data_IF_647050108565
#
_entry.id   IF_647050108565
#
_cell.length_a   1.000
_cell.length_b   1.000
_cell.length_c   1.000
_cell.angle_alpha   90.00
_cell.angle_beta   90.00
_cell.angle_gamma   90.00
#
_symmetry.space_group_name_H-M   'P 1'
#
loop_
_entity.id
_entity.type
_entity.pdbx_description
1 polymer ?
#
# COMPACT_ATOMS: atom_id res chain seq x y z
N UNK A 1 -9.96 19.38 -6.27
CA UNK A 1 -10.27 19.00 -4.93
C UNK A 1 -9.03 19.68 -4.23
N UNK A 2 -8.99 20.96 -2.97
CA UNK A 2 -7.50 21.57 -2.61
C UNK A 2 -7.29 20.16 -1.28
N UNK A 3 -6.36 19.67 -1.33
CA UNK A 3 -6.22 18.68 0.01
C UNK A 3 -5.52 19.65 0.78
N UNK A 4 -6.38 19.77 2.13
CA UNK A 4 -5.70 20.79 3.76
C UNK A 4 -4.70 19.27 4.23
N UNK A 5 -3.69 19.47 4.11
CA UNK A 5 -2.60 18.68 4.84
C UNK A 5 -2.35 19.09 6.42
N UNK A 6 -2.55 18.92 7.16
CA UNK A 6 -1.58 19.39 8.38
C UNK A 6 -0.44 18.43 8.70
N UNK A 7 0.25 19.38 9.78
CA UNK A 7 1.63 19.27 9.74
C UNK A 7 2.10 18.19 10.13
N UNK A 8 0.95 17.12 11.05
CA UNK A 8 1.44 15.56 11.49
C UNK A 8 1.37 15.00 9.76
N UNK A 9 0.35 15.31 8.74
CA UNK A 9 0.42 14.67 7.41
C UNK A 9 1.65 14.93 6.33
N UNK A 10 2.01 16.17 6.97
CA UNK A 10 3.17 16.38 5.99
C UNK A 10 4.62 15.77 6.79
N UNK A 11 4.81 15.42 8.06
CA UNK A 11 5.91 14.78 9.00
C UNK A 11 5.26 13.65 8.31
N UNK A 12 4.31 13.04 8.77
CA UNK A 12 4.00 11.59 7.77
C UNK A 12 4.42 10.96 6.37
N UNK A 13 4.11 12.07 5.81
CA UNK A 13 4.70 11.12 4.35
C UNK A 13 6.11 11.87 3.65
N UNK A 14 6.82 12.94 4.56
CA UNK A 14 8.36 12.95 4.57
C UNK A 14 9.34 12.11 5.23
N UNK A 15 8.72 11.44 6.64
CA UNK A 15 8.71 10.07 7.02
C UNK A 15 9.19 8.85 5.75
N UNK A 16 7.85 8.75 5.45
CA UNK A 16 7.61 7.72 4.44
C UNK A 16 8.36 7.47 3.25
N UNK A 17 8.55 8.97 2.54
CA UNK A 17 9.18 9.14 1.37
C UNK A 17 10.99 9.06 1.50
N UNK A 18 11.63 9.82 2.65
CA UNK A 18 12.65 8.92 3.38
C UNK A 18 13.38 7.66 2.82
N UNK A 19 12.11 6.50 3.64
CA UNK A 19 12.35 5.37 3.45
C UNK A 19 12.05 4.57 2.42
N UNK A 20 11.89 5.56 0.96
CA UNK A 20 11.26 4.61 -0.29
C UNK A 20 13.20 3.91 -0.64
N UNK A 21 14.12 4.32 -0.47
CA UNK A 21 15.45 3.44 -0.67
C UNK A 21 15.29 2.46 0.22
N UNK A 22 14.60 1.74 0.98
CA UNK A 22 14.21 0.41 1.18
C UNK A 22 12.90 0.06 0.88
N UNK A 23 12.13 0.40 -0.11
CA UNK A 23 10.97 -0.22 -0.38
C UNK A 23 11.22 -1.70 -0.99
N UNK A 24 10.05 -2.47 -0.82
CA UNK A 24 10.31 -3.57 -1.14
C UNK A 24 9.85 -4.13 -1.92
N UNK A 25 9.88 -4.87 -3.49
CA UNK A 25 9.45 -5.39 -4.50
C UNK A 25 8.59 -6.22 -3.80
N UNK A 26 7.06 -6.51 -3.44
CA UNK A 26 6.47 -7.43 -3.28
C UNK A 26 6.43 -8.39 -4.68
N UNK A 27 6.19 -9.79 -4.07
CA UNK A 27 6.03 -10.61 -5.49
C UNK A 27 4.62 -10.83 -5.49
N UNK A 28 3.99 -10.83 -6.88
CA UNK A 28 2.77 -10.94 -7.10
C UNK A 28 2.97 -12.42 -6.92
N UNK A 29 1.08 -13.14 -6.71
CA UNK A 29 0.38 -14.09 -6.56
C UNK A 29 -0.87 -14.08 -7.17
N UNK A 30 -1.41 -15.03 -8.24
CA UNK A 30 -2.76 -15.18 -8.71
C UNK A 30 -3.05 -15.79 -7.50
N UNK A 31 -3.95 -16.37 -7.48
CA UNK A 31 -5.13 -16.95 -6.21
C UNK A 31 -5.73 -17.07 -6.80
N UNK A 32 -6.91 -18.47 -6.51
CA UNK A 32 -8.67 -18.31 -6.38
C UNK A 32 -8.75 -18.28 -4.91
N UNK A 33 -9.44 -17.76 -4.18
CA UNK A 33 -10.23 -17.96 -2.60
C UNK A 33 -11.08 -19.50 -2.41
N UNK A 34 -10.75 -19.95 -1.49
CA UNK A 34 -11.60 -21.34 -0.73
C UNK A 34 -13.20 -21.04 -1.66
N UNK A 35 -14.17 -20.62 -2.10
CA UNK A 35 -15.40 -20.33 -2.55
C UNK A 35 -15.05 -20.51 -4.29
N UNK A 36 -14.04 -20.38 -5.12
CA UNK A 36 -13.90 -20.67 -6.22
C UNK A 36 -13.74 -18.59 -6.59
N UNK A 37 -13.90 -17.82 -5.91
CA UNK A 37 -13.56 -16.74 -6.66
C UNK A 37 -12.22 -16.45 -6.61
N UNK A 38 -12.08 -15.06 -7.33
CA UNK A 38 -11.14 -14.27 -7.58
C UNK A 38 -10.50 -12.93 -6.44
N UNK A 39 -9.71 -12.70 -6.41
CA UNK A 39 -9.06 -11.34 -5.83
C UNK A 39 -9.75 -10.44 -6.63
N UNK A 40 -10.32 -9.38 -6.00
CA UNK A 40 -11.18 -7.83 -6.89
C UNK A 40 -9.94 -6.91 -6.87
N UNK A 41 -10.02 -6.23 -8.41
CA UNK A 41 -9.25 -5.34 -8.84
C UNK A 41 -9.93 -4.36 -7.85
N UNK A 42 -8.59 -3.73 -6.97
CA UNK A 42 -8.68 -2.01 -6.29
C UNK A 42 -9.75 -2.44 -5.05
N UNK A 43 -9.50 -3.41 -4.28
CA UNK A 43 -10.08 -4.03 -3.38
C UNK A 43 -9.00 -4.88 -2.42
N UNK A 44 -7.94 -3.99 -2.14
CA UNK A 44 -6.64 -4.48 -1.91
C UNK A 44 -6.87 -5.35 -0.21
N UNK A 45 -7.07 -4.15 0.32
CA UNK A 45 -7.29 -4.33 2.02
C UNK A 45 -8.51 -5.20 1.95
N UNK A 46 -9.44 -5.56 1.12
CA UNK A 46 -10.14 -7.26 1.48
C UNK A 46 -9.82 -8.10 1.16
N UNK A 47 -9.26 -8.00 0.26
CA UNK A 47 -8.55 -9.14 -0.86
C UNK A 47 -7.84 -9.50 0.69
N UNK A 48 -6.48 -8.40 0.87
CA UNK A 48 -5.86 -9.24 2.14
C UNK A 48 -6.02 -9.61 3.12
N UNK A 49 -7.11 -9.46 4.19
CA UNK A 49 -7.77 -9.44 4.94
C UNK A 49 -8.84 -10.46 4.77
N UNK A 50 -9.39 -11.24 3.76
CA UNK A 50 -9.97 -12.37 3.32
C UNK A 50 -9.17 -13.38 3.09
N UNK A 51 -7.40 -13.27 2.38
CA UNK A 51 -7.09 -14.15 2.42
C UNK A 51 -6.34 -14.68 4.16
N UNK A 52 -5.83 -13.98 4.69
CA UNK A 52 -5.29 -14.03 6.48
C UNK A 52 -6.72 -14.65 6.80
N UNK A 53 -7.66 -14.35 7.01
CA UNK A 53 -9.11 -14.93 7.16
C UNK A 53 -9.00 -16.78 6.83
N UNK A 54 -8.59 -17.07 5.61
CA UNK A 54 -8.49 -18.61 4.88
C UNK A 54 -7.08 -18.93 5.56
N UNK A 55 -6.52 -18.27 5.48
CA UNK A 55 -4.95 -19.24 5.58
C UNK A 55 -4.10 -18.49 6.92
N UNK A 56 -4.29 -18.55 8.07
CA UNK A 56 -3.23 -18.15 8.72
C UNK A 56 -1.97 -18.06 8.88
N UNK A 57 -1.42 -18.70 7.37
CA UNK A 57 0.39 -18.64 7.44
C UNK A 57 0.94 -17.45 7.01
N UNK A 58 -0.38 -16.66 6.71
CA UNK A 58 -0.04 -14.47 6.30
C UNK A 58 -0.82 -13.73 7.49
N UNK A 59 0.16 -12.93 7.25
CA UNK A 59 -0.86 -11.71 7.63
C UNK A 59 -1.04 -10.20 7.34
N UNK A 60 -1.54 -9.65 6.53
CA UNK A 60 -1.75 -8.28 5.90
C UNK A 60 -0.87 -7.18 6.66
N UNK A 61 -0.50 -6.77 5.61
CA UNK A 61 0.73 -5.68 5.75
C UNK A 61 -0.14 -4.27 4.80
N UNK A 62 0.16 -3.16 5.74
CA UNK A 62 -0.52 -1.99 5.09
C UNK A 62 0.92 -0.95 4.99
N UNK A 63 0.20 -0.55 3.75
CA UNK A 63 1.08 0.68 3.29
C UNK A 63 0.71 1.22 2.25
N UNK A 64 1.92 1.76 1.14
CA UNK A 64 2.13 2.19 -0.26
C UNK A 64 2.55 1.67 -1.16
N UNK A 65 2.00 1.52 -1.95
CA UNK A 65 2.51 1.36 -3.47
C UNK A 65 3.16 2.34 -3.83
N UNK A 66 4.12 2.59 -4.85
CA UNK A 66 4.89 3.66 -5.36
C UNK A 66 4.81 3.13 -6.96
N UNK A 67 3.60 3.76 -7.22
CA UNK A 67 3.75 3.81 -8.48
C UNK A 67 3.79 4.63 -9.97
N UNK A 68 4.09 5.86 -9.29
CA UNK A 68 5.15 6.63 -10.33
C UNK A 68 6.27 7.31 -9.77
N UNK A 69 7.56 7.45 -10.26
CA UNK A 69 9.26 8.13 -9.60
C UNK A 69 9.14 8.88 -11.15
N UNK A 70 8.47 10.45 -11.01
CA UNK A 70 9.25 10.69 -11.63
C UNK A 70 8.87 12.70 -11.84
N UNK A 71 10.25 13.23 -11.96
CA UNK A 71 10.54 14.64 -11.66
C UNK A 71 10.74 14.82 -10.20
N UNK A 72 11.03 13.72 -9.16
CA UNK A 72 11.11 13.55 -7.87
C UNK A 72 10.01 13.99 -7.48
N UNK A 73 8.57 13.44 -7.91
CA UNK A 73 7.68 13.47 -7.35
C UNK A 73 7.29 11.85 -7.09
N UNK A 74 7.00 11.79 -6.26
CA UNK A 74 5.81 10.23 -5.97
C UNK A 74 4.53 9.93 -5.93
N UNK A 75 3.92 9.07 -6.72
CA UNK A 75 2.74 8.39 -6.87
C UNK A 75 2.67 7.56 -5.24
N UNK A 76 1.99 7.63 -4.36
CA UNK A 76 2.20 6.86 -3.23
C UNK A 76 0.36 6.32 -3.62
N UNK A 77 -0.01 4.84 -3.62
CA UNK A 77 -1.63 4.49 -3.43
C UNK A 77 -1.01 3.63 -1.87
N UNK A 78 -2.00 3.93 -1.11
CA UNK A 78 -2.91 2.99 0.33
C UNK A 78 -2.78 2.06 -0.64
N UNK A 79 -2.29 0.07 -0.03
CA UNK A 79 -2.69 -0.83 -0.46
C UNK A 79 -1.78 -1.41 0.76
N UNK A 80 -2.58 -2.47 0.48
CA UNK A 80 -2.44 -3.81 1.23
C UNK A 80 -1.96 -5.08 0.66
N UNK A 81 -0.99 -5.92 1.73
CA UNK A 81 -0.18 -6.93 1.03
C UNK A 81 -0.31 -8.34 1.69
N UNK A 82 0.03 -9.04 1.77
CA UNK A 82 0.36 -10.21 2.44
C UNK A 82 1.49 -10.62 2.84
N UNK A 83 2.08 -10.70 4.27
CA UNK A 83 3.43 -11.44 4.18
C UNK A 83 3.33 -12.62 5.06
N UNK A 84 4.10 -13.39 4.40
CA UNK A 84 4.60 -14.95 4.85
C UNK A 84 5.52 -15.52 6.23
N UNK A 85 5.22 -16.69 6.57
CA UNK A 85 6.55 -16.62 7.72
C UNK A 85 7.89 -16.92 7.70
N UNK A 86 7.92 -16.15 5.81
CA UNK A 86 9.45 -16.54 5.80
C UNK A 86 9.69 -14.80 5.67
N UNK A 87 8.76 -13.62 5.53
CA UNK A 87 8.84 -12.77 6.14
C UNK A 87 8.82 -11.84 4.34
N UNK A 88 8.36 -12.57 3.66
CA UNK A 88 8.33 -12.30 1.70
C UNK A 88 6.78 -11.88 1.96
N UNK A 89 6.78 -10.27 0.98
CA UNK A 89 5.69 -9.38 0.82
C UNK A 89 5.22 -10.39 -0.36
N UNK A 90 3.69 -10.37 0.10
CA UNK A 90 2.72 -10.74 -1.36
C UNK A 90 1.66 -9.74 -1.65
N UNK A 91 1.56 -9.53 -3.26
CA UNK A 91 0.38 -9.27 -3.78
C UNK A 91 -0.34 -9.87 -4.37
N UNK A 92 -1.63 -10.11 -4.08
CA UNK A 92 -2.51 -10.94 -4.64
C UNK A 92 -4.20 -9.81 -5.02
N UNK A 93 -3.85 -8.92 -4.91
CA UNK A 93 -4.77 -7.80 -5.89
C UNK A 93 -4.34 -7.30 -7.18
N UNK A 94 -5.61 -7.98 -8.15
CA UNK A 94 -5.07 -7.76 -9.51
C UNK A 94 -4.69 -6.07 -9.89
N UNK A 95 -3.35 -6.10 -10.63
CA UNK A 95 -3.13 -4.71 -11.11
C UNK A 95 -2.21 -5.11 -11.94
N UNK A 96 -2.62 -3.98 -13.21
CA UNK A 96 -1.60 -4.30 -14.75
C UNK A 96 -0.52 -4.07 -14.55
N UNK A 97 0.02 -3.69 -13.23
CA UNK A 97 1.39 -2.50 -13.74
C UNK A 97 2.97 -3.14 -13.27
N UNK A 98 2.85 -4.58 -12.71
CA UNK A 98 4.30 -4.89 -12.57
C UNK A 98 4.85 -4.01 -11.94
N UNK A 99 6.44 -4.73 -11.29
CA UNK A 99 7.66 -4.34 -10.80
C UNK A 99 7.35 -2.97 -9.28
N UNK A 100 5.89 -2.78 -9.05
CA UNK A 100 5.61 -1.73 -7.86
C UNK A 100 6.35 -1.71 -7.03
N UNK A 101 7.23 -0.60 -6.20
CA UNK A 101 7.97 -0.91 -4.79
C UNK A 101 6.68 -0.38 -3.64
N UNK A 102 6.73 -1.17 -2.58
CA UNK A 102 5.84 -0.65 -1.51
C UNK A 102 6.47 -0.24 -0.15
N UNK A 103 5.79 0.68 0.40
CA UNK A 103 6.55 0.86 1.78
C UNK A 103 5.89 1.01 2.58
N UNK A 104 6.25 -0.15 3.61
CA UNK A 104 5.13 -0.49 4.98
C UNK A 104 4.69 1.12 5.52
N UNK A 105 3.77 0.48 6.23
CA UNK A 105 3.30 1.99 7.23
C UNK A 105 3.68 1.24 8.64
N UNK A 106 4.43 2.42 9.17
CA UNK A 106 4.99 2.25 10.22
C UNK A 106 4.03 2.46 11.53
N UNK A 107 3.41 1.55 12.19
CA UNK A 107 2.25 1.58 13.13
C UNK A 107 1.36 0.74 13.04
N UNK A 108 0.11 0.92 13.59
CA UNK A 108 -1.10 -0.30 13.70
C UNK A 108 -1.70 -0.09 12.45
N UNK A 109 -2.36 -1.00 12.17
CA UNK A 109 -3.46 -1.12 11.31
C UNK A 109 -4.47 -0.07 11.41
N UNK A 110 -4.95 0.22 12.69
CA UNK A 110 -6.11 1.43 12.69
C UNK A 110 -5.44 2.60 12.51
N UNK A 111 -4.40 3.03 12.93
CA UNK A 111 -3.34 4.77 12.22
C UNK A 111 -3.16 4.43 10.79
N UNK A 112 -3.35 3.35 10.35
CA UNK A 112 -2.97 3.34 8.62
C UNK A 112 -4.55 3.51 7.92
N UNK A 113 -5.54 2.63 8.43
CA UNK A 113 -6.91 3.06 8.44
C UNK A 113 -7.61 4.35 9.00
N UNK A 114 -6.91 5.45 9.96
CA UNK A 114 -7.31 6.60 10.40
C UNK A 114 -7.30 7.40 8.85
N UNK A 115 -6.19 6.88 7.81
CA UNK A 115 -5.54 7.81 7.05
C UNK A 115 -6.06 7.93 5.76
N UNK A 116 -6.96 6.75 5.30
CA UNK A 116 -7.73 6.77 4.05
C UNK A 116 -8.74 7.08 3.81
N UNK A 117 -9.45 7.54 4.49
CA UNK A 117 -10.26 8.87 4.14
C UNK A 117 -10.22 10.25 3.68
N UNK A 118 -8.51 10.15 4.03
CA UNK A 118 -8.08 11.46 3.50
C UNK A 118 -7.32 11.20 2.40
N UNK A 119 -6.65 10.24 2.63
CA UNK A 119 -5.65 9.48 1.48
C UNK A 119 -5.82 8.31 1.11
N UNK A 120 -6.07 8.73 -0.04
CA UNK A 120 -6.70 6.88 -0.76
C UNK A 120 -5.41 6.97 -1.99
N UNK A 121 -4.46 8.20 -2.35
CA UNK A 121 -3.57 8.05 -2.94
C UNK A 121 -3.21 9.50 -2.94
N UNK A 122 -1.82 9.28 -2.69
CA UNK A 122 -1.37 11.05 -2.53
C UNK A 122 0.10 11.23 -3.65
N UNK A 123 0.18 12.71 -4.26
CA UNK A 123 1.63 13.04 -4.53
C UNK A 123 2.58 13.46 -3.35
N UNK A 124 3.88 13.01 -3.60
CA UNK A 124 4.66 13.77 -2.51
C UNK A 124 6.10 13.95 -3.10
N UNK A 125 7.00 14.97 -3.00
CA UNK A 125 6.16 16.01 -2.07
C UNK A 125 4.94 16.70 -2.92
N UNK A 126 4.26 17.98 -2.51
CA UNK A 126 2.93 18.10 -3.16
C UNK A 126 3.44 19.27 -4.12
N UNK A 127 2.59 19.25 -5.42
CA UNK A 127 3.89 19.99 -6.40
C UNK A 127 3.19 20.94 -5.94
N UNK A 128 4.60 21.97 -5.95
CA UNK A 128 4.18 23.80 -5.73
C UNK A 128 3.21 24.22 -7.15
N UNK A 129 2.22 24.68 -6.57
CA UNK A 129 1.01 25.71 -7.69
C UNK A 129 2.81 26.41 -7.83
N UNK A 130 2.43 26.91 -9.11
CA UNK A 130 2.99 28.16 -9.39
C UNK A 130 2.47 29.05 -10.03
#
# INVERSE_FOLDING_TARGET
MTIFLSEDDVAYFDALTKRAAGAAAPRRQTIIFRDGSEPRRNDCHANAARRAAEDPAVVPVHGWLIETNHGGFRRLAAHSLLRDGAGTLIDITPIDQEGLAFIEHEGSAADFFALLPRFNSITWPPPQML
#
